data_IF_506737782925
#
_entry.id   IF_506737782925
#
_cell.length_a   1.000
_cell.length_b   1.000
_cell.length_c   1.000
_cell.angle_alpha   90.00
_cell.angle_beta   90.00
_cell.angle_gamma   90.00
#
_symmetry.space_group_name_H-M   'P 1'
#
loop_
_entity.id
_entity.type
_entity.pdbx_description
1 polymer ?
#
# COMPACT_ATOMS: atom_id res chain seq x y z
N UNK A 1 23.28 -50.18 6.55
CA UNK A 1 21.70 -49.49 7.39
C UNK A 1 21.85 -48.21 6.72
N UNK A 2 22.62 -47.50 6.57
CA UNK A 2 22.83 -45.77 6.28
C UNK A 2 21.37 -45.10 5.56
N UNK A 3 21.53 -45.84 4.22
CA UNK A 3 20.42 -45.16 3.34
C UNK A 3 19.02 -45.21 3.64
N UNK A 4 18.53 -45.91 4.44
CA UNK A 4 17.09 -46.02 4.96
C UNK A 4 16.83 -44.69 6.48
N UNK A 5 17.61 -44.85 6.71
CA UNK A 5 18.03 -43.37 7.72
C UNK A 5 18.54 -42.42 6.92
N UNK A 6 18.51 -42.10 6.42
CA UNK A 6 19.14 -40.81 5.61
C UNK A 6 17.94 -40.33 4.78
N UNK A 7 17.20 -41.31 4.38
CA UNK A 7 15.46 -41.07 3.46
C UNK A 7 14.68 -40.82 4.77
N UNK A 8 14.52 -41.63 5.75
CA UNK A 8 13.79 -41.43 6.69
C UNK A 8 13.78 -39.82 7.30
N UNK A 9 14.98 -39.23 7.27
CA UNK A 9 14.98 -38.32 7.97
C UNK A 9 15.33 -36.45 6.96
N UNK A 10 14.67 -37.29 5.83
CA UNK A 10 14.55 -36.38 4.01
C UNK A 10 13.15 -36.29 4.62
N UNK A 11 12.02 -37.00 4.67
CA UNK A 11 10.84 -37.39 5.06
C UNK A 11 10.22 -36.55 6.06
N UNK A 12 11.16 -36.86 7.42
CA UNK A 12 10.61 -36.26 8.80
C UNK A 12 10.82 -34.47 8.32
N UNK A 13 11.51 -34.55 7.79
CA UNK A 13 11.78 -32.70 7.36
C UNK A 13 11.43 -31.97 6.48
N UNK A 14 10.94 -33.17 5.58
CA UNK A 14 9.91 -32.76 4.41
C UNK A 14 8.29 -32.45 5.03
N UNK A 15 7.96 -33.21 5.62
CA UNK A 15 6.85 -33.36 6.63
C UNK A 15 6.71 -32.38 7.39
N UNK A 16 7.70 -31.93 8.87
CA UNK A 16 7.58 -30.90 9.48
C UNK A 16 7.58 -29.34 8.80
N UNK A 17 8.06 -29.22 7.43
CA UNK A 17 8.04 -28.22 6.71
C UNK A 17 6.41 -28.01 6.18
N UNK A 18 5.86 -28.84 5.84
CA UNK A 18 4.60 -29.06 5.52
C UNK A 18 3.42 -28.35 6.35
N UNK A 19 3.76 -29.31 7.85
CA UNK A 19 3.21 -28.95 9.02
C UNK A 19 3.11 -27.33 8.90
N UNK A 20 4.08 -26.52 9.45
CA UNK A 20 4.33 -25.65 9.30
C UNK A 20 3.94 -24.63 8.13
N UNK A 21 3.90 -25.03 7.03
CA UNK A 21 3.36 -24.37 5.75
C UNK A 21 1.78 -24.03 6.05
N UNK A 22 1.24 -25.40 6.64
CA UNK A 22 -0.37 -25.33 7.06
C UNK A 22 -0.83 -24.28 7.64
N UNK A 23 0.24 -24.48 8.94
CA UNK A 23 -0.17 -23.80 10.15
C UNK A 23 0.18 -22.23 10.10
N UNK A 24 1.11 -22.04 9.46
CA UNK A 24 0.86 -20.68 9.35
C UNK A 24 -0.29 -20.01 8.09
N UNK A 25 -0.46 -20.64 6.90
CA UNK A 25 -1.33 -20.29 6.28
C UNK A 25 -3.02 -20.44 7.11
N UNK A 26 -2.81 -21.02 7.81
CA UNK A 26 -4.64 -21.16 8.51
C UNK A 26 -4.52 -19.92 9.59
N UNK A 27 -3.22 -19.94 10.10
CA UNK A 27 -2.70 -18.48 11.34
C UNK A 27 -3.10 -16.88 10.43
N UNK A 28 -2.71 -16.91 9.13
CA UNK A 28 -2.99 -16.14 8.44
C UNK A 28 -4.34 -16.08 7.65
N UNK A 29 -4.80 -17.04 6.93
CA UNK A 29 -6.85 -16.42 7.18
C UNK A 29 -7.23 -16.33 7.93
N UNK A 30 -7.00 -16.97 9.32
CA UNK A 30 -7.74 -16.39 10.73
C UNK A 30 -7.73 -14.65 11.45
N UNK A 31 -6.25 -14.47 11.38
CA UNK A 31 -6.08 -12.75 11.44
C UNK A 31 -6.88 -12.19 10.57
N UNK A 32 -6.85 -12.53 8.76
CA UNK A 32 -7.22 -11.42 7.95
C UNK A 32 -8.87 -12.22 8.10
N UNK A 33 -9.63 -13.39 8.20
CA UNK A 33 -11.03 -12.89 8.27
C UNK A 33 -11.73 -12.57 9.59
N UNK A 34 -10.66 -12.48 10.34
CA UNK A 34 -11.36 -11.26 12.19
C UNK A 34 -11.94 -10.15 11.39
N UNK A 35 -10.92 -9.06 10.71
CA UNK A 35 -11.66 -7.75 9.73
C UNK A 35 -12.45 -8.01 8.87
N UNK A 36 -13.20 -9.25 8.73
CA UNK A 36 -13.62 -9.24 7.41
C UNK A 36 -15.30 -10.47 7.83
N UNK A 37 -15.44 -10.57 9.53
CA UNK A 37 -16.58 -11.13 10.03
C UNK A 37 -16.67 -12.96 9.74
N UNK A 38 -15.63 -13.53 9.72
CA UNK A 38 -15.60 -14.81 9.42
C UNK A 38 -16.40 -15.00 8.25
N UNK A 39 -16.42 -14.56 7.06
CA UNK A 39 -16.89 -15.35 5.93
C UNK A 39 -16.60 -16.52 5.44
N UNK A 40 -16.82 -17.78 5.71
CA UNK A 40 -16.49 -18.73 5.58
C UNK A 40 -16.02 -19.27 3.98
N UNK A 41 -16.46 -18.43 2.87
CA UNK A 41 -16.04 -18.23 1.40
C UNK A 41 -14.57 -17.67 1.32
N UNK A 42 -14.72 -16.61 2.04
CA UNK A 42 -13.44 -15.44 2.44
C UNK A 42 -12.31 -16.08 2.77
N UNK A 43 -12.53 -16.78 3.84
CA UNK A 43 -11.84 -16.97 5.28
C UNK A 43 -10.81 -18.52 4.04
N UNK A 44 -11.53 -19.55 3.27
CA UNK A 44 -11.62 -20.26 2.78
C UNK A 44 -10.05 -19.86 1.41
N UNK A 45 -10.88 -18.81 1.10
CA UNK A 45 -10.04 -18.32 0.05
C UNK A 45 -8.65 -17.43 0.38
N UNK A 46 -8.19 -16.77 1.35
CA UNK A 46 -7.16 -16.28 2.08
C UNK A 46 -6.27 -17.69 2.56
N UNK A 47 -6.95 -18.65 2.77
CA UNK A 47 -6.24 -19.64 3.06
C UNK A 47 -5.35 -20.06 2.03
N UNK A 48 -5.84 -20.53 0.87
CA UNK A 48 -5.87 -21.37 -0.52
C UNK A 48 -4.59 -20.14 -1.21
N UNK A 49 -5.03 -18.91 -1.09
CA UNK A 49 -3.85 -18.35 -1.15
C UNK A 49 -2.79 -18.25 -0.68
N UNK A 50 -2.40 -18.20 0.72
CA UNK A 50 -1.68 -18.03 1.50
C UNK A 50 -1.23 -19.42 1.27
N UNK A 51 -1.44 -20.12 1.65
CA UNK A 51 -0.96 -21.96 1.08
C UNK A 51 -0.13 -22.04 -0.36
N UNK A 52 -0.71 -21.53 -1.69
CA UNK A 52 -0.44 -21.05 -2.82
C UNK A 52 1.30 -20.94 -2.76
N UNK A 53 1.30 -19.14 -2.16
CA UNK A 53 2.14 -18.57 -2.17
C UNK A 53 3.00 -18.89 -1.48
N UNK A 54 3.36 -19.85 -0.16
CA UNK A 54 4.21 -20.41 1.32
C UNK A 54 4.74 -21.43 0.43
N UNK A 55 3.94 -22.22 0.08
CA UNK A 55 4.52 -23.55 -1.05
C UNK A 55 5.64 -22.73 -2.36
N UNK A 56 4.80 -22.15 -3.07
CA UNK A 56 5.85 -21.31 -4.19
C UNK A 56 6.97 -20.76 -3.42
N UNK A 57 6.96 -19.71 -2.31
CA UNK A 57 8.65 -19.48 -1.60
C UNK A 57 9.40 -20.55 -1.08
N UNK A 58 8.82 -21.73 -0.47
CA UNK A 58 9.25 -22.54 -0.30
C UNK A 58 9.75 -23.38 -0.86
N UNK A 59 9.98 -23.75 -2.36
CA UNK A 59 10.19 -23.90 -3.57
C UNK A 59 11.00 -23.40 -4.05
N UNK A 60 10.82 -22.05 -4.27
CA UNK A 60 12.45 -21.20 -4.71
C UNK A 60 13.81 -20.97 -3.57
N UNK A 61 13.15 -20.77 -2.20
CA UNK A 61 13.50 -20.81 -1.62
C UNK A 61 15.17 -22.35 -1.44
N UNK A 62 14.00 -23.51 -1.40
CA UNK A 62 14.75 -24.78 -1.81
C UNK A 62 16.03 -24.86 -3.11
N UNK A 63 15.52 -24.08 -4.13
CA UNK A 63 16.24 -24.19 -5.23
C UNK A 63 17.69 -23.26 -5.11
N UNK A 64 16.80 -22.25 -4.26
CA UNK A 64 18.25 -21.79 -4.15
C UNK A 64 19.49 -22.14 -3.31
N UNK A 65 18.73 -22.26 -1.97
CA UNK A 65 20.25 -23.09 -1.31
C UNK A 65 20.90 -24.47 -1.88
N UNK A 66 19.88 -24.68 -2.87
CA UNK A 66 20.65 -26.04 -3.67
C UNK A 66 22.07 -25.41 -4.44
N UNK A 67 21.43 -24.65 -4.60
CA UNK A 67 22.59 -24.04 -5.99
C UNK A 67 23.97 -23.36 -4.95
N UNK A 68 23.99 -23.06 -3.50
CA UNK A 68 24.99 -22.43 -2.63
C UNK A 68 25.35 -23.89 -2.03
N UNK A 69 25.00 -24.87 -1.77
CA UNK A 69 25.63 -25.92 -1.62
C UNK A 69 26.45 -26.55 -2.78
N UNK A 70 26.07 -26.65 -3.66
CA UNK A 70 26.84 -27.29 -5.07
C UNK A 70 27.80 -26.61 -5.44
N UNK A 71 27.86 -25.04 -4.98
CA UNK A 71 28.89 -24.04 -5.15
C UNK A 71 29.87 -24.27 -4.28
N UNK A 72 29.30 -24.97 -3.09
CA UNK A 72 30.66 -25.13 -1.84
C UNK A 72 31.27 -25.85 -2.01
N UNK A 73 30.64 -27.24 -2.29
CA UNK A 73 31.13 -29.02 -2.28
C UNK A 73 32.60 -28.72 -3.07
N UNK A 74 32.84 -28.12 -4.14
CA UNK A 74 34.07 -28.16 -5.23
C UNK A 74 35.84 -27.41 -4.86
N UNK A 75 35.73 -27.20 -3.35
CA UNK A 75 36.46 -26.47 -2.72
C UNK A 75 36.94 -26.43 -2.10
N UNK A 76 37.43 -28.23 -1.53
CA UNK A 76 38.69 -28.97 -0.66
C UNK A 76 39.80 -29.91 -1.34
N UNK A 77 40.90 -29.76 -1.78
CA UNK A 77 41.98 -30.69 -1.73
C UNK A 77 41.56 -32.02 -2.95
N UNK A 78 42.59 -32.09 -4.02
CA UNK A 78 43.11 -32.92 -4.78
C UNK A 78 44.26 -33.37 -3.69
N UNK A 79 44.86 -34.42 -3.59
CA UNK A 79 46.14 -35.43 -3.73
C UNK A 79 46.01 -36.71 -4.54
N UNK A 80 46.34 -36.69 -5.34
CA UNK A 80 47.33 -37.90 -6.02
C UNK A 80 47.61 -39.12 -5.73
N UNK A 81 47.68 -39.98 -6.96
CA UNK A 81 48.51 -41.12 -7.35
C UNK A 81 48.72 -42.04 -8.18
N UNK A 82 48.97 -42.38 -9.48
CA UNK A 82 50.16 -42.43 -10.34
C UNK A 82 49.93 -41.97 -11.62
N UNK A 83 50.72 -42.17 -13.27
CA UNK A 83 51.25 -42.50 -13.98
C UNK A 83 50.39 -41.94 -14.94
N UNK A 84 50.57 -41.70 -16.36
CA UNK A 84 52.18 -42.00 -17.00
C UNK A 84 52.47 -40.87 -18.25
N UNK A 85 53.44 -40.22 -18.20
CA UNK A 85 54.69 -39.82 -19.59
C UNK A 85 54.22 -39.17 -20.60
N UNK A 86 54.95 -38.39 -21.55
CA UNK A 86 55.66 -37.71 -22.45
C UNK A 86 54.88 -36.05 -22.62
N UNK A 87 55.75 -35.10 -22.60
CA UNK A 87 56.77 -34.44 -23.53
C UNK A 87 55.56 -33.75 -24.68
N UNK A 88 55.97 -32.75 -24.50
CA UNK A 88 56.99 -31.24 -24.83
C UNK A 88 56.77 -29.90 -25.08
N UNK A 89 57.49 -29.07 -25.08
CA UNK A 89 57.59 -27.75 -25.77
C UNK A 89 57.03 -26.35 -25.83
N UNK A 90 57.60 -25.02 -25.69
CA UNK A 90 57.53 -24.05 -25.67
C UNK A 90 55.74 -23.29 -26.10
N UNK A 91 55.10 -22.50 -25.98
CA UNK A 91 56.07 -20.88 -26.08
C UNK A 91 55.41 -19.46 -25.24
N UNK A 92 55.85 -18.43 -25.40
CA UNK A 92 55.60 -17.45 -24.70
C UNK A 92 53.88 -16.75 -24.97
N UNK A 93 53.65 -16.28 -24.57
CA UNK A 93 53.90 -13.95 -24.40
C UNK A 93 52.31 -13.44 -23.93
N UNK A 94 53.15 -12.25 -23.26
CA UNK A 94 52.15 -10.97 -23.25
C UNK A 94 51.27 -11.20 -21.91
N UNK A 95 50.97 -9.71 -21.38
CA UNK A 95 50.29 -8.90 -20.22
C UNK A 95 49.00 -8.50 -20.97
N UNK A 96 48.10 -8.78 -20.47
CA UNK A 96 46.84 -8.07 -20.25
C UNK A 96 46.52 -7.16 -19.38
N UNK A 97 46.50 -5.85 -18.59
CA UNK A 97 45.56 -5.63 -17.75
C UNK A 97 44.09 -6.04 -17.24
N UNK A 98 43.78 -6.04 -16.13
CA UNK A 98 42.45 -5.71 -15.74
C UNK A 98 41.77 -5.18 -16.56
N UNK A 99 40.48 -5.20 -17.38
CA UNK A 99 39.41 -4.48 -17.85
C UNK A 99 38.85 -3.78 -16.65
N UNK A 100 38.13 -2.35 -15.98
CA UNK A 100 37.09 -2.63 -15.18
C UNK A 100 35.55 -2.53 -15.92
N UNK A 101 35.71 -3.95 -15.74
CA UNK A 101 33.87 -3.72 -16.32
C UNK A 101 32.94 -2.97 -15.52
N UNK A 102 32.93 -1.63 -16.00
CA UNK A 102 31.96 -0.59 -15.84
C UNK A 102 30.55 -1.59 -15.72
N UNK A 103 29.92 -2.10 -15.13
CA UNK A 103 29.11 -2.98 -14.66
C UNK A 103 27.81 -1.56 -15.18
N UNK A 104 27.46 -1.57 -16.41
CA UNK A 104 25.84 -1.00 -16.65
C UNK A 104 24.59 -1.60 -16.02
N UNK A 105 24.13 -0.99 -15.02
CA UNK A 105 22.72 -1.18 -14.23
C UNK A 105 22.30 -2.09 -15.27
N UNK A 106 21.53 -3.23 -15.09
CA UNK A 106 20.57 -3.31 -16.30
C UNK A 106 19.24 -2.81 -15.99
N UNK A 107 19.11 -2.61 -17.27
CA UNK A 107 18.05 -1.75 -17.85
C UNK A 107 16.50 -2.14 -17.11
N UNK A 108 16.57 -3.41 -17.11
CA UNK A 108 15.35 -4.16 -16.35
C UNK A 108 15.62 -3.46 -14.97
N UNK A 109 16.32 -3.98 -13.96
CA UNK A 109 16.43 -2.70 -12.69
C UNK A 109 16.64 -1.29 -12.61
N UNK A 110 16.44 -0.59 -13.65
CA UNK A 110 16.53 0.65 -13.93
C UNK A 110 14.89 0.93 -14.29
N UNK A 111 14.21 0.36 -14.78
CA UNK A 111 12.74 0.50 -14.92
C UNK A 111 12.11 -0.10 -13.73
N UNK A 112 12.51 -0.81 -12.93
CA UNK A 112 11.75 -1.42 -11.71
C UNK A 112 11.75 -0.16 -10.61
N UNK A 113 12.99 0.65 -10.72
CA UNK A 113 13.53 1.43 -9.52
C UNK A 113 12.70 2.97 -10.36
N UNK A 114 12.74 3.27 -11.47
CA UNK A 114 11.67 4.38 -11.54
C UNK A 114 10.04 4.17 -11.10
N UNK A 115 9.22 2.84 -11.51
CA UNK A 115 8.17 2.58 -11.24
C UNK A 115 8.00 2.46 -9.49
N UNK A 116 9.32 2.21 -8.71
CA UNK A 116 9.03 2.43 -7.25
C UNK A 116 9.23 3.71 -6.83
N UNK A 117 10.12 4.84 -7.35
CA UNK A 117 10.34 6.07 -7.11
C UNK A 117 8.97 6.32 -7.64
N UNK A 118 7.99 6.48 -8.70
CA UNK A 118 7.14 7.04 -8.87
C UNK A 118 5.82 6.79 -8.10
N UNK A 119 5.48 5.22 -7.61
CA UNK A 119 4.56 4.57 -6.77
C UNK A 119 5.28 5.66 -5.25
N UNK A 120 6.22 5.59 -4.64
CA UNK A 120 6.66 6.60 -2.88
C UNK A 120 6.46 7.94 -3.25
N UNK A 121 6.21 8.55 -4.64
CA UNK A 121 6.44 9.51 -4.67
C UNK A 121 4.33 10.04 -4.67
N UNK A 122 3.95 9.42 -4.99
CA UNK A 122 2.55 9.37 -5.48
C UNK A 122 1.49 8.93 -3.46
N UNK A 123 2.54 7.79 -2.86
CA UNK A 123 2.15 7.79 -1.66
C UNK A 123 2.33 8.67 -0.76
N UNK A 124 3.70 9.59 -1.16
CA UNK A 124 3.84 10.69 -0.34
C UNK A 124 3.37 11.70 -0.71
N UNK A 125 2.53 12.04 -1.30
CA UNK A 125 1.57 13.39 -2.36
C UNK A 125 0.35 13.26 -1.67
N UNK A 126 -0.17 11.79 -1.45
CA UNK A 126 -1.36 11.87 -0.80
C UNK A 126 -1.36 11.95 0.47
N UNK A 127 -0.49 11.39 1.17
CA UNK A 127 -0.15 11.66 2.49
C UNK A 127 0.26 13.12 2.82
N UNK A 128 0.82 13.92 2.08
CA UNK A 128 0.99 15.15 2.29
C UNK A 128 -0.59 16.03 1.88
N UNK A 129 -1.12 15.80 1.29
CA UNK A 129 -2.50 16.33 0.71
C UNK A 129 -3.30 15.68 1.50
N UNK A 130 -3.52 14.77 2.50
CA UNK A 130 -4.20 14.33 3.75
C UNK A 130 -4.16 15.23 4.98
N UNK A 131 -2.89 15.74 4.61
CA UNK A 131 -2.42 16.44 6.20
C UNK A 131 -3.25 17.77 6.19
N UNK A 132 -2.70 18.39 4.97
CA UNK A 132 -3.40 19.71 4.43
C UNK A 132 -4.81 19.63 4.84
N UNK A 133 -5.44 19.02 4.20
CA UNK A 133 -7.21 18.76 4.34
C UNK A 133 -7.65 18.62 5.87
N UNK A 134 -6.69 17.83 7.09
CA UNK A 134 -7.23 17.94 8.47
C UNK A 134 -6.35 18.65 9.19
N UNK A 135 -5.68 19.64 8.32
CA UNK A 135 -5.28 21.03 9.40
C UNK A 135 -6.65 22.11 8.98
N UNK A 136 -6.59 22.27 7.51
CA UNK A 136 -7.66 23.24 6.88
C UNK A 136 -9.21 22.37 8.07
N UNK A 137 -9.49 20.94 8.11
CA UNK A 137 -10.61 21.17 8.45
C UNK A 137 -11.10 21.56 9.84
N UNK A 138 -9.82 21.02 10.35
CA UNK A 138 -9.79 21.66 12.13
C UNK A 138 -10.04 23.38 12.45
N UNK A 139 -8.93 23.70 11.09
CA UNK A 139 -9.30 25.31 11.79
C UNK A 139 -10.47 26.02 11.30
N UNK A 140 -11.45 25.69 9.60
CA UNK A 140 -12.72 26.34 9.50
C UNK A 140 -13.49 25.12 10.16
N UNK A 141 -13.55 24.18 11.14
CA UNK A 141 -14.86 23.64 11.70
C UNK A 141 -14.82 23.32 13.03
N UNK A 142 -13.58 23.36 14.00
CA UNK A 142 -13.27 23.48 15.33
C UNK A 142 -14.43 24.22 15.87
N UNK A 143 -14.74 25.26 15.78
CA UNK A 143 -15.90 26.40 16.14
C UNK A 143 -17.28 25.49 16.12
N UNK A 144 -17.75 24.96 15.14
CA UNK A 144 -18.67 24.05 15.42
C UNK A 144 -18.79 22.24 15.36
N UNK A 145 -17.70 21.64 16.10
CA UNK A 145 -17.78 20.46 15.77
C UNK A 145 -16.85 20.49 17.35
N UNK A 146 -17.66 19.10 17.83
CA UNK A 146 -16.62 18.47 18.77
C UNK A 146 -16.18 17.77 18.52
N UNK A 147 -14.24 17.56 19.07
CA UNK A 147 -13.60 16.34 18.81
C UNK A 147 -13.49 15.13 18.26
N UNK A 148 -14.88 14.66 18.59
CA UNK A 148 -15.29 13.24 18.15
C UNK A 148 -15.36 13.26 17.19
N UNK A 149 -17.00 14.65 16.59
CA UNK A 149 -17.36 14.31 15.46
C UNK A 149 -16.01 15.36 13.87
N UNK A 150 -14.94 15.48 14.58
CA UNK A 150 -14.32 15.88 13.79
C UNK A 150 -13.47 14.85 13.57
N UNK A 151 -13.02 13.67 14.39
CA UNK A 151 -12.27 12.52 14.36
C UNK A 151 -13.18 11.80 13.30
N UNK A 152 -14.73 11.69 13.26
CA UNK A 152 -15.42 10.69 12.21
C UNK A 152 -15.22 11.70 11.05
N UNK A 153 -15.32 12.96 11.13
CA UNK A 153 -15.13 13.95 9.80
C UNK A 153 -13.72 12.95 9.21
N UNK A 154 -12.47 13.27 9.86
CA UNK A 154 -11.40 12.50 9.09
C UNK A 154 -11.32 11.43 8.70
N UNK A 155 -12.16 10.33 8.91
CA UNK A 155 -12.83 8.76 8.80
C UNK A 155 -14.05 8.93 7.35
N UNK A 156 -14.20 10.07 7.20
CA UNK A 156 -15.26 10.06 6.11
C UNK A 156 -14.40 10.78 5.30
N UNK A 157 -13.33 12.00 5.20
CA UNK A 157 -12.66 11.99 4.19
C UNK A 157 -11.70 10.90 4.19
N UNK A 158 -10.96 9.74 4.42
CA UNK A 158 -10.56 8.45 4.07
C UNK A 158 -11.31 7.94 3.37
N UNK A 159 -12.38 7.93 3.58
CA UNK A 159 -13.86 6.99 2.63
C UNK A 159 -13.82 7.79 1.71
N UNK A 160 -14.34 9.32 1.31
CA UNK A 160 -14.18 9.21 0.15
C UNK A 160 -12.76 9.64 -0.73
N UNK A 161 -11.75 9.80 -0.44
CA UNK A 161 -10.48 9.81 -1.07
C UNK A 161 -10.41 8.20 -1.39
N UNK A 162 -10.78 7.22 -0.62
CA UNK A 162 -10.29 5.71 -0.84
C UNK A 162 -11.54 5.19 -1.87
N UNK A 163 -13.00 5.84 -2.73
CA UNK A 163 -13.46 5.34 -3.22
C UNK A 163 -14.95 4.90 -2.35
N UNK A 164 -14.96 4.87 -0.91
CA UNK A 164 -16.19 4.24 -0.28
C UNK A 164 -16.65 5.56 0.18
N UNK A 165 -17.28 6.56 -0.36
CA UNK A 165 -18.37 7.86 -0.25
C UNK A 165 -19.41 7.24 0.83
N UNK A 166 -20.10 5.66 0.34
CA UNK A 166 -21.04 5.08 0.92
C UNK A 166 -20.84 4.87 2.55
N UNK A 167 -19.48 4.82 3.03
CA UNK A 167 -18.87 3.94 4.66
C UNK A 167 -19.22 5.55 5.44
N UNK A 168 -19.53 6.62 4.49
CA UNK A 168 -19.55 7.88 5.80
C UNK A 168 -20.47 7.97 6.93
N UNK A 169 -20.18 8.22 7.80
CA UNK A 169 -20.89 8.43 8.84
C UNK A 169 -21.50 9.67 9.71
N UNK A 170 -22.46 9.38 10.09
CA UNK A 170 -23.50 11.11 10.22
C UNK A 170 -22.90 11.35 11.19
N UNK A 171 -22.66 12.83 11.49
CA UNK A 171 -22.21 14.11 12.20
C UNK A 171 -23.12 15.38 12.22
N UNK A 172 -22.65 15.93 13.44
CA UNK A 172 -23.83 16.82 14.08
C UNK A 172 -22.83 18.25 14.34
N UNK A 173 -23.21 19.36 13.92
CA UNK A 173 -22.56 20.85 14.47
C UNK A 173 -23.42 20.84 16.12
N UNK A 174 -22.43 21.68 16.85
CA UNK A 174 -22.41 21.84 18.46
C UNK A 174 -24.40 22.30 18.47
N UNK A 175 -24.78 22.14 19.80
CA UNK A 175 -25.80 23.14 19.79
C UNK A 175 -26.15 24.48 19.72
N UNK A 176 -24.28 24.89 20.45
CA UNK A 176 -24.37 26.36 20.25
C UNK A 176 -24.27 27.19 18.86
N UNK A 177 -23.12 26.37 17.92
CA UNK A 177 -22.98 27.57 16.79
C UNK A 177 -23.07 25.85 15.28
N UNK A 178 -23.80 26.28 14.76
CA UNK A 178 -24.78 25.78 13.42
C UNK A 178 -23.76 25.72 12.31
N UNK A 179 -23.01 24.68 11.17
CA UNK A 179 -22.48 25.32 9.94
C UNK A 179 -23.46 25.23 8.90
N UNK A 180 -23.06 26.32 8.30
CA UNK A 180 -24.43 26.73 6.92
C UNK A 180 -24.38 25.60 6.06
N UNK A 181 -25.73 25.79 5.45
CA UNK A 181 -25.14 24.57 4.16
C UNK A 181 -24.09 25.33 3.05
N UNK A 182 -24.35 26.60 3.00
CA UNK A 182 -23.78 27.01 2.21
C UNK A 182 -21.50 26.75 2.69
N UNK A 183 -21.63 26.86 3.61
CA UNK A 183 -20.34 26.57 3.91
C UNK A 183 -20.07 25.26 4.36
N UNK A 184 -21.04 24.32 4.33
CA UNK A 184 -20.62 23.12 3.89
C UNK A 184 -20.66 22.39 2.54
N UNK A 185 -20.97 23.06 1.34
CA UNK A 185 -21.04 22.81 0.18
C UNK A 185 -19.47 23.34 -0.31
N UNK A 186 -19.10 24.67 0.57
CA UNK A 186 -17.92 25.05 -0.21
C UNK A 186 -16.53 23.84 0.63
N UNK A 187 -16.94 23.38 1.73
CA UNK A 187 -15.99 22.17 2.61
C UNK A 187 -16.21 21.10 1.63
N UNK A 188 -17.11 20.66 1.25
CA UNK A 188 -16.85 19.61 0.29
C UNK A 188 -16.32 19.92 -1.30
N UNK A 189 -16.75 21.04 -1.51
CA UNK A 189 -15.87 21.46 -2.96
C UNK A 189 -14.27 21.51 -2.58
N UNK A 190 -13.70 22.39 -1.09
CA UNK A 190 -12.27 22.66 -1.31
C UNK A 190 -11.88 21.33 -0.69
N UNK A 191 -12.07 20.43 -0.32
CA UNK A 191 -11.65 18.94 -0.06
C UNK A 191 -11.58 18.45 -0.80
N UNK A 192 -12.49 17.93 -1.84
CA UNK A 192 -12.38 17.06 -3.07
C UNK A 192 -11.76 17.83 -4.26
N UNK A 193 -11.41 19.06 -4.40
CA UNK A 193 -10.48 19.44 -5.37
C UNK A 193 -9.29 19.10 -5.22
N UNK A 194 -8.74 19.08 -3.81
CA UNK A 194 -7.25 18.53 -3.25
C UNK A 194 -7.16 16.38 -3.39
N UNK A 195 -8.42 16.15 -3.41
CA UNK A 195 -8.56 14.79 -3.49
C UNK A 195 -8.79 14.28 -5.12
N UNK A 196 -9.18 15.04 -5.93
CA UNK A 196 -9.48 15.30 -7.54
C UNK A 196 -10.79 14.24 -7.58
N UNK A 197 -11.80 14.06 -6.67
CA UNK A 197 -12.92 13.04 -6.49
C UNK A 197 -14.23 13.71 -7.31
N UNK A 198 -15.03 12.88 -8.02
CA UNK A 198 -16.06 13.70 -8.45
C UNK A 198 -16.98 14.44 -7.87
N UNK A 199 -17.77 15.64 -8.93
CA UNK A 199 -18.67 16.31 -7.77
C UNK A 199 -19.77 15.51 -7.43
N UNK A 200 -20.12 14.77 -7.52
CA UNK A 200 -21.31 13.72 -7.18
C UNK A 200 -21.04 13.11 -6.10
N UNK A 201 -19.37 12.62 -5.91
CA UNK A 201 -18.81 11.93 -4.65
C UNK A 201 -18.96 12.61 -3.40
N UNK A 202 -18.27 14.14 -3.34
CA UNK A 202 -18.11 15.32 -3.24
C UNK A 202 -19.97 15.44 -2.60
N UNK A 203 -21.07 15.59 -3.50
CA UNK A 203 -22.23 15.87 -2.61
C UNK A 203 -22.98 14.66 -1.93
N UNK A 204 -22.48 13.46 -2.44
CA UNK A 204 -22.88 12.49 -1.41
C UNK A 204 -22.18 12.30 -0.31
N UNK A 205 -20.73 12.85 -0.10
CA UNK A 205 -19.90 12.39 1.23
C UNK A 205 -20.49 13.90 2.44
N UNK A 206 -20.74 14.94 1.90
CA UNK A 206 -21.54 16.42 2.17
C UNK A 206 -22.67 16.26 3.10
N UNK A 207 -23.66 15.23 2.13
CA UNK A 207 -25.07 15.01 3.10
C UNK A 207 -24.88 13.89 3.63
N UNK A 208 -23.99 12.55 3.69
CA UNK A 208 -24.20 11.47 4.56
C UNK A 208 -23.45 11.94 6.14
N UNK A 209 -22.55 12.92 5.92
CA UNK A 209 -21.70 13.92 6.99
C UNK A 209 -22.82 14.37 7.32
N UNK A 210 -23.07 15.62 7.02
CA UNK A 210 -24.30 16.43 7.44
C UNK A 210 -25.68 16.22 7.06
N UNK A 211 -26.38 14.97 7.50
CA UNK A 211 -27.42 14.82 7.24
C UNK A 211 -28.86 15.56 7.45
N UNK A 212 -28.37 15.95 8.59
CA UNK A 212 -29.31 17.21 10.00
C UNK A 212 -29.13 18.78 8.83
N UNK A 213 -28.32 18.97 8.79
CA UNK A 213 -27.84 20.18 8.45
C UNK A 213 -28.43 20.55 7.24
N UNK A 214 -28.25 19.36 6.05
CA UNK A 214 -28.86 19.42 4.75
C UNK A 214 -30.13 18.63 4.81
N UNK A 215 -30.98 18.52 5.46
CA UNK A 215 -32.29 17.40 5.21
C UNK A 215 -32.74 18.00 4.34
N UNK A 216 -32.95 19.42 3.86
CA UNK A 216 -33.50 20.04 2.91
C UNK A 216 -32.92 20.28 1.68
N UNK A 217 -31.61 19.46 1.07
CA UNK A 217 -30.81 19.63 -0.09
C UNK A 217 -30.82 18.06 -0.20
N UNK A 218 -31.31 17.82 -1.63
CA UNK A 218 -31.25 16.56 -2.12
C UNK A 218 -29.36 16.25 -3.28
N UNK A 219 -29.07 15.45 -3.69
CA UNK A 219 -27.82 15.02 -3.68
C UNK A 219 -27.39 15.91 -5.40
N UNK A 220 -28.76 16.27 -5.67
CA UNK A 220 -28.57 16.79 -7.29
C UNK A 220 -28.46 18.57 -7.17
N UNK A 221 -29.41 18.55 -5.98
CA UNK A 221 -29.24 20.46 -5.77
C UNK A 221 -27.67 20.55 -5.42
N UNK A 222 -26.99 19.33 -4.42
CA UNK A 222 -25.62 19.53 -4.04
C UNK A 222 -24.34 19.72 -4.82
N UNK A 223 -24.87 18.73 -5.48
CA UNK A 223 -23.82 18.19 -6.84
C UNK A 223 -23.84 19.93 -7.90
N UNK A 224 -24.87 20.31 -8.04
CA UNK A 224 -25.07 21.70 -8.82
C UNK A 224 -24.41 23.02 -7.82
N UNK A 225 -24.28 22.89 -6.63
CA UNK A 225 -24.47 24.00 -5.71
C UNK A 225 -23.15 23.88 -5.18
N UNK A 226 -22.14 23.04 -5.01
CA UNK A 226 -20.97 23.06 -4.34
C UNK A 226 -20.10 24.45 -4.63
N UNK A 227 -20.19 24.59 -5.64
CA UNK A 227 -18.87 25.97 -6.13
C UNK A 227 -19.70 27.46 -6.48
N UNK A 228 -20.93 27.16 -5.86
CA UNK A 228 -21.83 28.42 -5.78
C UNK A 228 -21.57 29.59 -5.21
N UNK A 229 -20.91 31.13 -5.73
CA UNK A 229 -20.00 31.69 -4.62
C UNK A 229 -21.37 32.24 -3.34
N UNK A 230 -21.26 32.15 -2.57
CA UNK A 230 -22.53 32.59 -1.58
C UNK A 230 -21.51 33.13 -0.31
N UNK A 231 -21.68 34.27 -0.05
CA UNK A 231 -20.64 34.66 1.72
C UNK A 231 -21.12 34.02 2.49
N UNK A 232 -20.18 33.20 3.25
CA UNK A 232 -20.51 32.52 4.81
C UNK A 232 -18.90 32.37 5.12
N UNK A 233 -18.76 31.83 6.46
CA UNK A 233 -17.58 31.37 7.12
C UNK A 233 -16.69 30.13 6.36
N UNK A 234 -16.76 29.72 5.74
CA UNK A 234 -16.21 29.06 4.80
C UNK A 234 -16.09 29.13 3.40
N UNK A 235 -15.23 30.19 2.89
CA UNK A 235 -14.91 30.50 1.50
C UNK A 235 -14.84 29.58 0.50
N UNK A 236 -14.94 29.69 -0.67
CA UNK A 236 -14.54 28.78 -1.94
C UNK A 236 -12.57 28.79 -2.06
N UNK A 237 -11.76 27.79 -2.38
CA UNK A 237 -10.51 27.88 -1.67
C UNK A 237 -10.46 26.83 -3.34
N UNK A 238 -9.86 27.90 -4.13
CA UNK A 238 -9.06 27.05 -5.27
C UNK A 238 -7.66 26.78 -5.60
N UNK A 239 -6.78 25.55 -5.66
CA UNK A 239 -5.58 25.45 -5.21
C UNK A 239 -4.66 25.84 -6.45
N UNK A 240 -3.50 26.65 -6.35
CA UNK A 240 -2.63 26.98 -7.31
C UNK A 240 -2.27 25.50 -8.06
N UNK A 241 -1.93 26.27 -9.55
CA UNK A 241 -1.53 25.09 -10.75
C UNK A 241 -0.15 24.24 -10.21
N UNK A 242 -0.48 22.55 -9.45
CA UNK A 242 0.30 21.83 -9.10
C UNK A 242 0.68 21.99 -7.55
N UNK A 243 0.08 22.81 -7.19
CA UNK A 243 -0.39 23.30 -5.57
C UNK A 243 -1.63 22.43 -4.55
N UNK A 244 -1.64 21.66 -3.46
CA UNK A 244 -2.39 21.33 -2.19
C UNK A 244 -3.18 21.72 -1.28
N UNK A 245 -1.81 22.90 -1.06
CA UNK A 245 -1.93 23.98 -0.18
C UNK A 245 -3.39 24.54 0.13
N UNK A 246 -3.63 25.32 1.35
CA UNK A 246 -5.03 25.95 1.57
C UNK A 246 -4.49 27.03 1.81
N UNK A 247 -5.29 28.38 0.54
CA UNK A 247 -5.13 29.72 1.02
C UNK A 247 -5.45 30.42 2.24
N UNK A 248 -4.40 30.18 3.39
CA UNK A 248 -4.64 30.82 4.82
C UNK A 248 -5.64 32.11 4.91
N UNK A 249 -6.56 32.14 4.31
CA UNK A 249 -7.35 33.78 4.91
C UNK A 249 -7.58 33.96 6.30
N UNK A 250 -6.55 34.50 6.75
CA UNK A 250 -6.32 35.69 7.31
C UNK A 250 -7.15 36.69 7.65
#
# INVERSE_FOLDING_TARGET
MENNIQVQKAADISSLAGVVIVSLSALTAYNIGEKFNHNILFDATIFIISLVMLILTFAIFRKVMAGLFTTTSSSTTNKQVQSECSQESNHQNANQNPVEEEQIPDSLERYESILVEEQLKEVKRKRDIMIAIREYVVEKTSKYLSKENISTLFRNIECIAENRVNDCQPIHSTKEAKISSPSLRHLAWNIGERLGVSRRDRAIFIKSSFPYELRNADIEYLEANLRVNVPCDIPIDVPDKGDFHFHNNT
#
